data_IF_676333941603
#
_entry.id   IF_676333941603
#
_cell.length_a   1.000
_cell.length_b   1.000
_cell.length_c   1.000
_cell.angle_alpha   90.00
_cell.angle_beta   90.00
_cell.angle_gamma   90.00
#
_symmetry.space_group_name_H-M   'P 1'
#
loop_
_entity.id
_entity.type
_entity.pdbx_description
1 polymer ?
#
# COMPACT_ATOMS: atom_id res chain seq x y z
N UNK A 1 -21.31 -18.61 -50.52
CA UNK A 1 -19.94 -17.31 -50.23
C UNK A 1 -19.95 -17.73 -48.57
N UNK A 2 -19.23 -18.35 -48.28
CA UNK A 2 -19.23 -18.63 -46.74
C UNK A 2 -18.18 -17.41 -46.19
N UNK A 3 -19.03 -16.68 -45.31
CA UNK A 3 -18.59 -15.19 -44.57
C UNK A 3 -17.30 -16.40 -42.92
N UNK A 4 -16.33 -15.72 -43.29
CA UNK A 4 -15.45 -16.40 -41.85
C UNK A 4 -15.42 -15.01 -41.21
N UNK A 5 -16.55 -14.92 -39.74
CA UNK A 5 -16.26 -14.63 -38.74
C UNK A 5 -15.29 -14.30 -37.83
N UNK A 6 -13.92 -13.31 -38.34
CA UNK A 6 -13.22 -13.22 -37.31
C UNK A 6 -13.45 -12.71 -35.94
N UNK A 7 -13.30 -13.35 -34.91
CA UNK A 7 -13.73 -12.96 -33.87
C UNK A 7 -12.13 -12.79 -33.23
N UNK A 8 -12.03 -11.79 -33.32
CA UNK A 8 -10.92 -10.59 -32.62
C UNK A 8 -10.74 -10.80 -30.87
N UNK A 9 -9.85 -11.43 -30.35
CA UNK A 9 -9.43 -11.43 -29.11
C UNK A 9 -8.82 -10.49 -28.79
N UNK A 10 -9.71 -9.15 -28.05
CA UNK A 10 -9.31 -8.22 -27.87
C UNK A 10 -8.57 -8.69 -26.14
N UNK A 11 -7.21 -8.46 -26.36
CA UNK A 11 -6.40 -8.93 -24.64
C UNK A 11 -6.78 -8.25 -24.34
N UNK A 12 -8.16 -8.40 -22.83
CA UNK A 12 -8.21 -7.85 -21.96
C UNK A 12 -6.80 -7.55 -21.20
N UNK A 13 -6.30 -6.49 -21.06
CA UNK A 13 -5.52 -5.54 -20.41
C UNK A 13 -5.93 -5.53 -18.63
N UNK A 14 -5.36 -6.99 -18.23
CA UNK A 14 -5.49 -7.57 -16.71
C UNK A 14 -4.67 -6.34 -15.74
N UNK A 15 -5.41 -5.01 -15.81
CA UNK A 15 -4.90 -4.50 -14.42
C UNK A 15 -4.95 -4.52 -13.48
N UNK A 16 -3.87 -5.72 -12.91
CA UNK A 16 -4.23 -6.10 -11.46
C UNK A 16 -3.04 -5.56 -10.37
N UNK A 17 -3.42 -4.04 -10.53
CA UNK A 17 -2.36 -3.51 -9.40
C UNK A 17 -3.22 -2.79 -8.71
N UNK A 18 -2.42 -2.53 -7.28
CA UNK A 18 -3.27 -1.81 -6.25
C UNK A 18 -2.36 -0.57 -5.89
N UNK A 19 -3.04 0.09 -4.72
CA UNK A 19 -2.52 0.63 -4.25
C UNK A 19 -3.30 1.75 -2.69
N UNK A 20 -2.60 1.99 -1.78
CA UNK A 20 -3.27 2.44 -0.52
C UNK A 20 -3.65 3.44 -1.04
N UNK A 21 -4.90 3.81 -0.40
CA UNK A 21 -6.02 5.01 -0.31
C UNK A 21 -6.30 5.36 0.69
N UNK A 22 -6.32 4.53 1.93
CA UNK A 22 -6.79 4.91 2.82
C UNK A 22 -5.33 4.48 4.09
N UNK A 23 -4.77 5.66 4.82
CA UNK A 23 -4.66 6.82 4.92
C UNK A 23 -4.09 7.07 3.91
N UNK A 24 -4.53 8.60 2.93
CA UNK A 24 -3.71 9.13 1.78
C UNK A 24 -1.79 8.81 1.86
N UNK A 25 -1.46 8.29 0.95
CA UNK A 25 -0.25 7.98 0.96
C UNK A 25 0.74 9.42 0.99
N UNK A 26 1.79 8.91 1.16
CA UNK A 26 2.73 10.35 0.96
C UNK A 26 2.87 10.84 -0.21
N UNK A 27 2.23 9.75 -1.72
CA UNK A 27 2.05 10.66 -2.75
C UNK A 27 1.30 11.49 -2.89
N UNK A 28 0.13 12.19 -1.87
CA UNK A 28 -0.59 12.76 -2.03
C UNK A 28 -1.98 12.15 -2.63
N UNK A 29 -2.54 11.23 -2.98
CA UNK A 29 -3.56 10.59 -3.65
C UNK A 29 -3.40 10.10 -5.01
N UNK A 30 -2.01 10.74 -5.52
CA UNK A 30 -1.64 10.73 -6.86
C UNK A 30 -1.91 9.09 -6.89
N UNK A 31 -2.04 9.55 -8.86
CA UNK A 31 -2.50 7.85 -8.66
C UNK A 31 -1.34 6.99 -9.17
N UNK A 32 -0.89 6.02 -8.16
CA UNK A 32 0.51 5.14 -8.27
C UNK A 32 0.52 3.77 -7.62
N UNK A 33 0.39 2.99 -8.61
CA UNK A 33 -0.35 1.57 -8.51
C UNK A 33 0.83 0.09 -9.28
N UNK A 34 1.52 0.94 -10.04
CA UNK A 34 2.71 -0.17 -10.41
C UNK A 34 3.27 -0.84 -9.32
N UNK A 35 3.65 -1.79 -9.81
CA UNK A 35 4.70 -2.66 -8.85
C UNK A 35 5.83 -2.31 -8.83
N UNK A 36 7.10 -2.29 -7.69
CA UNK A 36 7.92 -1.86 -8.13
C UNK A 36 9.00 -2.75 -8.50
N UNK A 37 9.98 -2.29 -9.41
CA UNK A 37 10.71 -3.42 -10.58
C UNK A 37 11.81 -4.38 -9.83
N UNK A 38 11.67 -5.65 -10.38
CA UNK A 38 12.29 -6.91 -9.57
C UNK A 38 13.88 -6.22 -8.61
N UNK A 39 14.54 -5.76 -9.05
CA UNK A 39 15.87 -4.97 -8.60
C UNK A 39 15.61 -4.03 -7.72
N UNK A 40 14.77 -3.31 -7.27
CA UNK A 40 13.96 -2.03 -6.81
C UNK A 40 14.53 -2.34 -4.77
N UNK A 41 14.89 -4.15 -4.21
CA UNK A 41 14.87 -3.63 -2.84
C UNK A 41 16.34 -3.43 -2.30
N UNK A 42 17.13 -3.18 -3.12
CA UNK A 42 18.00 -1.97 -2.84
C UNK A 42 18.34 -1.05 -2.66
N UNK A 43 16.83 -0.80 -3.22
CA UNK A 43 17.25 1.12 -3.61
C UNK A 43 16.48 1.74 -2.59
N UNK A 44 15.88 2.99 -2.33
CA UNK A 44 15.61 4.07 -1.76
C UNK A 44 13.50 3.91 -1.73
N UNK A 45 13.03 3.42 -2.65
CA UNK A 45 11.76 3.79 -3.48
C UNK A 45 11.18 2.16 -2.92
N UNK A 46 12.39 1.62 -2.51
CA UNK A 46 11.76 0.24 -1.52
C UNK A 46 11.29 0.38 -0.55
N UNK A 47 11.53 1.14 0.94
CA UNK A 47 10.86 1.21 2.08
C UNK A 47 9.70 2.28 1.77
N UNK A 48 9.83 3.22 0.49
CA UNK A 48 8.18 4.09 0.59
C UNK A 48 9.15 4.72 -0.63
N UNK A 49 8.21 4.86 -1.64
CA UNK A 49 8.44 5.59 -3.07
C UNK A 49 8.50 6.77 -2.93
N UNK A 50 8.18 7.44 -1.99
CA UNK A 50 8.48 8.76 -1.99
C UNK A 50 8.97 9.22 -0.67
N UNK A 51 9.46 10.30 -0.49
CA UNK A 51 10.66 10.45 1.07
C UNK A 51 10.26 11.07 1.66
N UNK A 52 9.68 11.80 1.36
CA UNK A 52 9.33 13.17 2.38
C UNK A 52 7.21 12.76 1.99
N UNK A 53 6.00 13.09 3.14
CA UNK A 53 5.20 12.96 2.92
C UNK A 53 4.62 14.54 2.59
N UNK A 54 3.43 14.21 1.63
CA UNK A 54 2.59 15.12 1.02
C UNK A 54 2.29 16.62 2.26
N UNK A 55 2.89 17.94 1.98
CA UNK A 55 2.43 18.84 3.28
C UNK A 55 1.11 19.18 3.16
N UNK A 56 -0.01 19.11 2.06
CA UNK A 56 -1.23 19.41 1.65
C UNK A 56 -2.02 18.16 2.74
N UNK A 57 -1.67 17.04 2.07
CA UNK A 57 -2.52 15.88 2.89
C UNK A 57 -2.09 16.12 5.03
N UNK A 58 -3.80 15.82 5.36
CA UNK A 58 -3.61 15.97 6.91
C UNK A 58 -2.66 14.54 7.22
N UNK A 59 -2.03 14.95 8.03
CA UNK A 59 -1.49 13.23 9.27
C UNK A 59 -2.81 13.00 9.75
N UNK A 60 -3.08 11.59 9.53
CA UNK A 60 -4.33 10.91 10.62
C UNK A 60 -3.73 10.65 12.05
N UNK A 61 -4.34 10.64 13.11
CA UNK A 61 -3.62 10.40 14.20
C UNK A 61 -4.56 8.86 15.01
N UNK A 62 -3.78 8.43 15.70
CA UNK A 62 -4.70 6.58 16.09
C UNK A 62 -4.13 6.61 17.53
N UNK A 63 -5.03 6.09 18.03
CA UNK A 63 -4.26 5.51 19.60
C UNK A 63 -3.66 4.79 19.25
N UNK A 64 -2.53 3.96 20.29
CA UNK A 64 -1.92 3.07 21.01
C UNK A 64 -3.39 2.42 21.55
N UNK A 65 -3.15 1.08 21.17
CA UNK A 65 -4.32 0.25 21.59
C UNK A 65 -5.15 0.11 20.90
N UNK A 66 -5.56 0.95 19.65
CA UNK A 66 -6.99 1.06 19.01
C UNK A 66 -6.98 0.98 18.24
N UNK A 67 -7.31 0.81 16.82
CA UNK A 67 -7.63 0.20 15.58
C UNK A 67 -7.32 1.25 14.53
N UNK A 68 -6.47 1.11 13.52
CA UNK A 68 -6.48 1.83 12.20
C UNK A 68 -7.35 1.37 10.94
N UNK A 69 -8.18 1.92 10.40
CA UNK A 69 -8.66 1.52 9.13
C UNK A 69 -7.54 1.82 7.99
N UNK A 70 -7.47 0.72 7.33
CA UNK A 70 -6.70 1.44 5.64
C UNK A 70 -7.64 1.01 4.89
N UNK A 71 -7.57 1.30 3.21
CA UNK A 71 -8.22 0.73 2.22
C UNK A 71 -7.20 0.95 1.07
N UNK A 72 -7.05 -0.29 0.84
CA UNK A 72 -6.24 -0.25 -0.81
C UNK A 72 -6.85 -1.21 -2.03
N UNK A 73 -6.28 -1.20 -3.04
CA UNK A 73 -7.07 -1.70 -4.33
C UNK A 73 -7.76 0.11 -5.32
N UNK A 74 -7.52 -0.24 -6.47
CA UNK A 74 -8.40 1.16 -7.57
C UNK A 74 -8.31 0.16 -8.73
N UNK A 75 -8.48 -1.09 -8.75
CA UNK A 75 -8.97 -2.00 -10.05
C UNK A 75 -9.52 -3.47 -9.61
N UNK A 76 -9.94 -3.58 -10.49
CA UNK A 76 -12.04 -4.68 -10.77
C UNK A 76 -11.14 -6.08 -10.18
N UNK A 77 -9.47 -6.23 -10.40
CA UNK A 77 -9.25 -7.54 -10.20
C UNK A 77 -7.90 -7.05 -9.45
N UNK A 78 -7.23 -8.27 -8.32
CA UNK A 78 -5.91 -8.17 -8.78
C UNK A 78 -5.10 -9.74 -8.33
N UNK A 79 -4.12 -9.16 -7.64
CA UNK A 79 -2.95 -10.53 -7.77
C UNK A 79 -3.40 -10.89 -6.47
N UNK A 80 -3.08 -12.35 -6.67
CA UNK A 80 -3.06 -13.42 -5.16
C UNK A 80 -2.07 -13.25 -4.39
N UNK A 81 -2.34 -12.77 -3.45
CA UNK A 81 -0.60 -12.33 -2.56
C UNK A 81 -1.58 -11.91 -0.84
N UNK A 82 -0.30 -12.03 -0.12
CA UNK A 82 -0.82 -11.33 1.32
C UNK A 82 -0.09 -10.01 1.39
N UNK A 83 -0.30 -9.24 2.48
CA UNK A 83 0.01 -8.00 2.48
C UNK A 83 0.49 -8.38 3.90
N UNK A 84 1.31 -7.10 4.38
CA UNK A 84 2.04 -6.75 5.76
C UNK A 84 1.99 -5.37 6.03
N UNK A 85 1.33 -5.02 7.34
CA UNK A 85 1.35 -3.42 7.92
C UNK A 85 3.10 -3.47 9.03
N UNK A 86 3.73 -2.37 8.70
CA UNK A 86 5.06 -2.38 9.87
C UNK A 86 4.86 -0.41 10.19
N UNK A 87 5.46 -0.33 11.52
CA UNK A 87 5.56 0.85 11.53
C UNK A 87 6.97 1.74 11.67
N UNK A 88 7.68 2.56 11.47
CA UNK A 88 8.74 3.20 12.30
C UNK A 88 8.73 4.43 12.53
N UNK A 89 9.38 4.52 13.52
CA UNK A 89 9.26 6.21 13.94
C UNK A 89 10.67 6.80 13.78
N UNK A 90 11.56 5.96 12.80
CA UNK A 90 12.52 6.38 12.58
C UNK A 90 12.54 7.54 11.28
N UNK A 91 11.69 8.57 11.69
CA UNK A 91 11.47 9.56 10.18
C UNK A 91 12.57 10.24 9.36
N UNK A 92 13.30 10.75 10.51
CA UNK A 92 14.53 11.24 10.17
C UNK A 92 15.77 10.77 9.31
N UNK A 93 15.74 9.49 9.58
CA UNK A 93 16.59 8.60 9.12
C UNK A 93 16.91 8.49 7.10
N UNK A 94 17.50 8.75 6.80
CA UNK A 94 17.56 7.90 5.36
C UNK A 94 17.04 6.36 5.07
N UNK A 95 15.95 6.54 4.01
CA UNK A 95 15.27 5.37 3.97
C UNK A 95 15.31 3.80 4.19
N UNK A 96 16.37 3.69 3.69
CA UNK A 96 17.05 2.41 3.95
C UNK A 96 17.73 1.80 5.07
N UNK A 97 18.09 2.67 6.24
CA UNK A 97 18.28 2.66 7.65
C UNK A 97 17.02 3.33 8.50
N UNK A 98 15.77 3.22 7.91
CA UNK A 98 15.09 3.22 9.04
C UNK A 98 14.53 1.69 9.33
N UNK A 99 14.41 1.55 10.34
CA UNK A 99 14.05 0.11 11.35
C UNK A 99 12.26 0.12 11.37
N UNK A 100 12.38 -1.11 11.10
CA UNK A 100 10.53 -1.38 10.43
C UNK A 100 10.45 -2.78 11.54
N UNK A 101 8.97 -2.54 12.40
CA UNK A 101 8.77 -3.09 13.19
C UNK A 101 7.12 -3.95 11.97
N UNK A 102 7.21 -5.31 11.94
CA UNK A 102 5.69 -5.16 11.35
C UNK A 102 4.42 -5.75 12.77
N UNK A 103 3.54 -4.99 12.23
CA UNK A 103 2.13 -4.59 13.06
C UNK A 103 1.44 -5.85 12.79
N UNK A 104 1.45 -6.08 11.42
CA UNK A 104 -0.06 -6.62 10.86
C UNK A 104 0.40 -8.02 9.60
N UNK A 105 -0.15 -9.37 9.78
CA UNK A 105 0.07 -9.58 8.25
C UNK A 105 -1.46 -9.77 8.02
N UNK A 106 -1.94 -9.80 6.66
CA UNK A 106 -2.74 -9.44 5.89
C UNK A 106 -2.75 -10.43 5.15
N UNK A 107 -3.39 -11.53 5.85
CA UNK A 107 -3.48 -12.91 4.66
C UNK A 107 -4.99 -12.81 3.52
N UNK A 108 -4.05 -13.16 2.29
CA UNK A 108 -5.59 -12.65 0.84
C UNK A 108 -6.07 -11.50 0.78
N UNK A 109 -5.18 -10.59 0.33
CA UNK A 109 -5.31 -9.60 0.54
C UNK A 109 -6.27 -9.28 -0.96
N UNK A 110 -6.40 -10.11 -1.93
CA UNK A 110 -6.87 -9.65 -2.72
C UNK A 110 -8.61 -10.03 -2.54
N UNK A 111 -9.47 -10.71 -1.49
CA UNK A 111 -10.43 -10.54 -1.02
C UNK A 111 -10.89 -9.47 -0.18
N UNK A 112 -10.30 -8.50 0.40
CA UNK A 112 -9.98 -7.26 0.95
C UNK A 112 -9.94 -6.04 -0.16
N UNK A 113 -9.52 -5.85 -0.76
CA UNK A 113 -9.49 -4.57 -2.15
C UNK A 113 -11.05 -4.08 -1.95
N UNK A 114 -10.92 -2.63 -1.74
CA UNK A 114 -11.72 -2.09 -2.04
C UNK A 114 -12.93 -1.65 -0.67
N UNK A 115 -12.28 -2.67 0.29
CA UNK A 115 -12.67 -2.34 1.90
C UNK A 115 -11.92 -1.89 2.66
N UNK A 116 -12.68 -1.15 3.60
CA UNK A 116 -11.74 -1.13 4.99
C UNK A 116 -11.17 -1.99 5.63
N UNK A 117 -10.22 -2.31 5.83
CA UNK A 117 -9.31 -3.38 6.60
C UNK A 117 -8.93 -2.97 8.19
N UNK A 118 -9.13 -3.79 9.40
CA UNK A 118 -9.28 -2.77 10.17
C UNK A 118 -7.80 -3.49 11.12
N UNK A 119 -7.28 -2.84 11.07
CA UNK A 119 -5.38 -3.53 12.00
C UNK A 119 -5.62 -2.38 13.39
N UNK A 120 -4.99 -3.49 14.67
CA UNK A 120 -5.14 -3.50 15.75
C UNK A 120 -3.39 -2.32 16.01
N UNK A 121 -3.54 -1.90 16.76
CA UNK A 121 -2.16 -1.30 16.98
C UNK A 121 -2.04 -1.65 18.61
N UNK A 122 -0.46 -2.23 19.02
CA UNK A 122 -0.06 -2.50 19.81
C UNK A 122 -0.25 -1.19 21.35
N UNK A 123 -0.75 -1.39 21.91
CA UNK A 123 -0.77 -0.54 23.29
C UNK A 123 0.21 0.08 24.20
N UNK A 124 1.62 -0.57 23.66
CA UNK A 124 2.61 0.03 23.95
C UNK A 124 3.55 0.82 23.35
N UNK A 125 2.81 1.50 21.57
CA UNK A 125 3.49 2.21 20.91
C UNK A 125 3.95 3.21 21.66
N UNK A 126 5.01 4.62 21.51
CA UNK A 126 5.22 5.27 21.75
C UNK A 126 4.22 6.52 21.23
N UNK A 127 4.15 7.69 21.86
CA UNK A 127 3.17 8.26 21.23
C UNK A 127 4.54 9.59 20.32
N UNK A 128 4.24 9.81 18.68
CA UNK A 128 4.85 10.68 18.11
C UNK A 128 4.42 10.32 16.98
N UNK A 129 5.05 10.99 15.70
CA UNK A 129 5.08 10.73 14.59
C UNK A 129 5.41 9.77 14.13
N UNK A 130 4.93 8.78 13.12
CA UNK A 130 5.39 7.21 12.76
C UNK A 130 4.98 7.32 10.69
N UNK A 131 5.65 6.64 10.62
CA UNK A 131 5.51 6.25 9.04
C UNK A 131 4.87 4.48 9.14
N UNK A 132 3.45 4.57 8.45
CA UNK A 132 2.87 3.40 8.67
C UNK A 132 3.38 2.50 6.58
N UNK A 133 3.98 1.85 6.53
CA UNK A 133 4.32 0.98 5.73
C UNK A 133 3.23 0.04 5.21
N UNK A 134 2.58 -0.11 4.19
CA UNK A 134 1.85 -1.22 3.72
C UNK A 134 2.49 -1.98 2.66
#
# INVERSE_FOLDING_TARGET
RLSVVAAGLLPLACDAHWRLTKPVPRSGGVYENDPLPPNANTQEEWVCRHAQPNPRVPRPTFAAGGTAGIVYGTGAIGHAGDCAVYLSYDLDRPRRSMRWVKIANLPDCRSQINQEVRIGLPSQLPAGDAGLRW
#
